data_IF_317327432679
#
_entry.id   IF_317327432679
#
_cell.length_a   1.000
_cell.length_b   1.000
_cell.length_c   1.000
_cell.angle_alpha   90.00
_cell.angle_beta   90.00
_cell.angle_gamma   90.00
#
_symmetry.space_group_name_H-M   'P 1'
#
loop_
_entity.id
_entity.type
_entity.pdbx_description
1 polymer ?
#
# COMPACT_ATOMS: atom_id res chain seq x y z
N UNK A 1 -2.66 74.52 9.74
CA UNK A 1 -2.77 73.87 11.49
C UNK A 1 -0.86 73.42 11.90
N UNK A 2 -0.36 74.57 12.07
CA UNK A 2 0.66 74.49 12.54
C UNK A 2 1.11 74.17 14.06
N UNK A 3 2.50 73.75 14.65
CA UNK A 3 2.46 72.61 15.28
C UNK A 3 4.17 71.69 15.10
N UNK A 4 4.95 72.61 14.99
CA UNK A 4 6.14 72.67 16.28
C UNK A 4 7.03 71.67 17.10
N UNK A 5 8.27 71.52 15.98
CA UNK A 5 9.38 71.73 17.22
C UNK A 5 9.41 70.55 18.10
N UNK A 6 10.66 69.53 18.16
CA UNK A 6 11.72 70.07 19.29
C UNK A 6 12.96 69.39 18.68
N UNK A 7 14.14 70.13 18.77
CA UNK A 7 15.18 69.95 18.33
C UNK A 7 16.01 69.79 19.36
N UNK A 8 17.18 68.77 19.82
CA UNK A 8 18.32 68.98 20.20
C UNK A 8 18.71 67.52 20.97
N UNK A 9 20.74 67.16 20.37
CA UNK A 9 21.13 68.03 20.63
C UNK A 9 22.62 67.31 20.18
N UNK A 10 23.70 68.27 20.08
CA UNK A 10 25.04 67.58 19.30
C UNK A 10 25.83 66.92 19.96
N UNK A 11 26.61 65.63 19.32
CA UNK A 11 27.78 64.89 20.14
C UNK A 11 28.97 64.93 19.10
N UNK A 12 29.94 65.36 18.80
CA UNK A 12 31.24 65.18 18.12
C UNK A 12 31.70 64.33 18.76
N UNK A 13 32.77 63.16 18.15
CA UNK A 13 33.58 63.07 17.29
C UNK A 13 34.62 62.26 17.19
N UNK A 14 35.55 62.27 16.49
CA UNK A 14 36.09 60.35 15.96
C UNK A 14 37.30 59.89 16.51
N UNK A 15 37.43 58.86 16.76
CA UNK A 15 38.70 58.06 16.95
C UNK A 15 39.33 56.93 16.23
N UNK A 16 40.21 57.32 15.08
CA UNK A 16 40.98 56.29 14.48
C UNK A 16 41.82 55.32 15.18
N UNK A 17 42.20 54.23 15.24
CA UNK A 17 43.39 53.51 15.25
C UNK A 17 43.41 52.61 14.55
N UNK A 18 44.48 52.31 13.73
CA UNK A 18 45.19 51.34 13.31
C UNK A 18 45.66 49.91 13.58
N UNK A 19 45.87 48.30 13.29
CA UNK A 19 46.89 47.64 13.32
C UNK A 19 46.49 46.54 13.61
N UNK A 20 46.70 45.97 12.32
CA UNK A 20 47.85 44.95 12.09
C UNK A 20 48.08 43.95 12.97
N UNK A 21 48.19 42.35 11.74
CA UNK A 21 49.21 41.49 11.71
C UNK A 21 49.42 40.04 13.00
N UNK A 22 48.78 39.14 12.63
CA UNK A 22 49.46 37.97 12.10
C UNK A 22 49.49 36.76 13.49
N UNK A 23 48.97 35.48 12.70
CA UNK A 23 49.32 34.11 13.38
C UNK A 23 49.02 33.54 14.94
N UNK A 24 47.79 32.47 14.30
CA UNK A 24 48.37 30.99 14.72
C UNK A 24 48.18 30.74 15.95
N UNK A 25 47.68 29.42 16.00
CA UNK A 25 47.14 28.83 17.65
C UNK A 25 46.09 27.86 17.89
N UNK A 26 46.45 26.68 17.19
CA UNK A 26 45.34 25.46 17.87
C UNK A 26 45.53 25.44 19.18
N UNK A 27 44.50 25.12 20.14
CA UNK A 27 44.45 23.96 21.59
C UNK A 27 42.97 24.22 21.86
N UNK A 28 42.71 22.93 22.12
CA UNK A 28 41.10 22.39 22.71
C UNK A 28 40.40 22.38 24.11
N UNK A 29 39.29 22.04 24.33
CA UNK A 29 38.62 21.81 25.38
C UNK A 29 38.19 23.15 26.40
N UNK A 30 37.16 23.10 26.72
CA UNK A 30 36.40 23.38 27.77
C UNK A 30 35.71 24.54 27.97
N UNK A 31 35.06 25.33 27.36
CA UNK A 31 34.31 26.32 28.32
C UNK A 31 33.02 26.32 27.75
N UNK A 32 32.41 25.88 29.24
CA UNK A 32 30.80 26.36 29.56
C UNK A 32 30.77 27.75 29.20
N UNK A 33 29.54 28.12 28.22
CA UNK A 33 28.99 28.99 27.92
C UNK A 33 27.49 28.93 27.11
N UNK A 34 26.78 29.50 28.99
CA UNK A 34 25.37 30.19 29.23
C UNK A 34 24.85 30.60 27.87
N UNK A 35 24.41 30.15 27.00
CA UNK A 35 23.64 31.05 25.88
C UNK A 35 22.26 31.58 26.86
N UNK A 36 22.51 32.92 26.52
CA UNK A 36 21.23 33.34 27.00
C UNK A 36 20.59 33.81 25.45
N UNK A 37 19.24 32.86 25.48
CA UNK A 37 18.43 32.72 24.53
C UNK A 37 17.99 34.28 24.34
N UNK A 38 18.29 34.98 23.13
CA UNK A 38 17.29 35.91 22.66
C UNK A 38 15.78 35.32 22.53
N UNK A 39 15.13 35.96 23.36
CA UNK A 39 13.84 35.90 23.49
C UNK A 39 13.24 36.33 21.93
N UNK A 40 13.26 34.99 20.92
CA UNK A 40 12.64 35.01 19.82
C UNK A 40 11.46 34.74 20.09
N UNK A 41 10.61 35.38 19.45
CA UNK A 41 9.16 35.92 19.70
C UNK A 41 8.58 34.86 18.89
N UNK A 42 8.37 33.38 19.74
CA UNK A 42 7.31 32.40 19.20
C UNK A 42 6.19 32.54 18.99
N UNK A 43 5.70 32.72 17.76
CA UNK A 43 4.52 32.57 17.11
C UNK A 43 3.76 31.49 17.93
N UNK A 44 2.37 31.76 18.27
CA UNK A 44 1.78 31.38 19.39
C UNK A 44 1.39 29.87 18.98
N UNK A 45 2.38 29.12 19.83
CA UNK A 45 2.11 27.57 19.53
C UNK A 45 1.13 27.02 20.19
N UNK A 46 -0.26 26.31 18.64
CA UNK A 46 -1.05 26.36 18.99
C UNK A 46 -1.38 24.95 20.27
N UNK A 47 -2.04 25.60 21.12
CA UNK A 47 -2.48 24.40 22.57
C UNK A 47 -3.02 23.77 22.22
N UNK A 48 -2.20 22.35 22.36
CA UNK A 48 -3.23 21.00 22.20
C UNK A 48 -4.71 21.39 22.77
N UNK A 49 -5.32 21.31 21.42
CA UNK A 49 -7.17 21.40 21.98
C UNK A 49 -7.49 20.02 23.04
N UNK A 50 -7.82 20.80 23.95
CA UNK A 50 -8.38 20.01 25.16
C UNK A 50 -9.70 19.40 24.58
N UNK A 51 -9.23 17.90 25.06
CA UNK A 51 -10.46 16.87 24.54
C UNK A 51 -11.98 17.38 25.31
N UNK A 52 -12.75 17.86 24.46
CA UNK A 52 -13.81 17.85 24.90
C UNK A 52 -14.68 16.62 25.22
N UNK A 53 -15.15 15.83 25.92
CA UNK A 53 -16.08 14.50 25.44
C UNK A 53 -17.25 15.61 24.61
N UNK A 54 -17.68 14.72 23.90
CA UNK A 54 -18.76 14.89 22.92
C UNK A 54 -19.99 15.70 24.12
N UNK A 55 -20.25 16.53 23.86
CA UNK A 55 -21.18 17.37 24.55
C UNK A 55 -22.27 16.61 24.09
N UNK A 56 -23.17 16.24 24.80
CA UNK A 56 -24.25 14.79 24.47
C UNK A 56 -24.91 15.39 23.34
N UNK A 57 -24.24 14.92 22.06
CA UNK A 57 -25.24 14.71 20.68
C UNK A 57 -26.46 14.22 20.88
N UNK A 58 -27.53 14.52 21.70
CA UNK A 58 -28.84 14.36 21.66
C UNK A 58 -28.83 14.75 19.71
N UNK A 59 -28.79 13.83 19.52
CA UNK A 59 -29.77 14.19 17.93
C UNK A 59 -30.98 13.62 18.14
N UNK A 60 -31.40 14.97 17.81
CA UNK A 60 -32.60 15.68 18.30
C UNK A 60 -33.33 14.97 17.40
N UNK A 61 -33.54 13.23 17.39
CA UNK A 61 -34.89 12.22 16.59
C UNK A 61 -35.49 12.24 17.90
N UNK A 62 -36.71 12.67 18.17
CA UNK A 62 -38.07 11.49 18.96
C UNK A 62 -37.82 10.37 18.88
N UNK A 63 -36.99 9.78 19.95
CA UNK A 63 -36.86 8.20 19.85
C UNK A 63 -37.93 7.34 20.21
N UNK A 64 -38.94 8.21 20.28
CA UNK A 64 -40.91 7.54 20.37
C UNK A 64 -41.02 7.71 19.05
N UNK A 65 -40.55 8.32 17.85
CA UNK A 65 -41.30 8.56 16.45
C UNK A 65 -40.22 8.01 15.61
N UNK A 66 -39.31 7.49 15.75
CA UNK A 66 -38.56 6.53 15.35
C UNK A 66 -37.45 7.05 13.88
N UNK A 67 -37.95 8.27 14.00
CA UNK A 67 -36.72 9.23 12.80
C UNK A 67 -35.92 9.55 12.96
N UNK A 68 -35.13 9.25 14.58
CA UNK A 68 -33.60 8.94 14.61
C UNK A 68 -33.27 8.18 14.08
N UNK A 69 -33.54 6.90 13.95
CA UNK A 69 -32.98 5.55 13.53
C UNK A 69 -33.12 5.65 11.85
N UNK A 70 -33.84 6.18 11.22
CA UNK A 70 -33.81 6.03 9.80
C UNK A 70 -33.36 7.33 9.49
N UNK A 71 -33.04 8.61 9.95
CA UNK A 71 -31.67 9.51 9.58
C UNK A 71 -30.69 9.01 9.58
N UNK A 72 -30.27 8.24 11.06
CA UNK A 72 -28.85 7.53 11.22
C UNK A 72 -28.34 6.79 10.17
N UNK A 73 -29.52 5.98 9.53
CA UNK A 73 -29.69 4.78 8.66
C UNK A 73 -29.24 5.73 7.59
N UNK A 74 -29.83 6.24 6.90
CA UNK A 74 -29.67 7.11 5.63
C UNK A 74 -28.31 8.11 5.78
N UNK A 75 -27.62 8.49 6.92
CA UNK A 75 -26.50 9.04 7.05
C UNK A 75 -25.49 7.96 6.75
N UNK A 76 -25.59 7.18 7.59
CA UNK A 76 -24.69 5.83 7.60
C UNK A 76 -24.42 5.37 5.80
N UNK A 77 -25.72 5.45 5.12
CA UNK A 77 -25.59 4.71 3.45
C UNK A 77 -25.20 5.84 3.06
N UNK A 78 -25.06 6.95 3.28
CA UNK A 78 -24.29 8.07 2.49
C UNK A 78 -22.71 7.94 2.89
N UNK A 79 -22.74 8.16 3.73
CA UNK A 79 -21.28 7.61 4.30
C UNK A 79 -20.30 6.31 3.83
N UNK A 80 -21.39 5.09 3.60
CA UNK A 80 -20.59 4.14 3.09
C UNK A 80 -20.65 4.50 1.57
N UNK A 81 -22.00 5.00 0.87
CA UNK A 81 -21.76 5.31 -0.88
C UNK A 81 -20.49 6.10 -0.81
N UNK A 82 -19.87 7.51 -0.08
CA UNK A 82 -19.18 8.10 -0.09
C UNK A 82 -17.56 7.46 -0.08
N UNK A 83 -17.73 6.44 0.83
CA UNK A 83 -16.45 5.58 1.19
C UNK A 83 -16.16 4.76 -0.45
N UNK A 84 -17.21 4.06 -0.91
CA UNK A 84 -17.12 3.62 -2.32
C UNK A 84 -16.59 4.42 -3.86
N UNK A 85 -16.85 5.23 -3.57
CA UNK A 85 -16.61 6.60 -4.64
C UNK A 85 -15.48 6.89 -4.20
N UNK A 86 -14.72 6.95 -3.26
CA UNK A 86 -13.38 7.40 -2.79
C UNK A 86 -12.44 6.15 -3.01
N UNK A 87 -13.00 5.57 -3.34
CA UNK A 87 -12.25 3.52 -3.18
C UNK A 87 -12.25 3.63 -5.08
N UNK A 88 -12.92 4.10 -5.66
CA UNK A 88 -13.16 3.79 -7.06
C UNK A 88 -12.52 4.61 -7.72
N UNK A 89 -12.33 5.80 -6.95
CA UNK A 89 -11.84 6.91 -7.56
C UNK A 89 -10.36 7.04 -7.34
N UNK A 90 -9.73 6.36 -6.14
CA UNK A 90 -8.07 5.93 -6.03
C UNK A 90 -8.13 4.68 -6.98
N UNK A 91 -8.50 3.63 -7.11
CA UNK A 91 -8.08 2.44 -8.16
C UNK A 91 -8.04 2.91 -9.72
N UNK A 92 -8.94 3.93 -9.86
CA UNK A 92 -8.69 4.62 -11.48
C UNK A 92 -7.30 5.01 -11.35
N UNK A 93 -7.16 6.51 -10.23
CA UNK A 93 -5.96 6.89 -10.69
C UNK A 93 -4.64 5.83 -10.47
N UNK A 94 -4.80 4.57 -10.23
CA UNK A 94 -3.61 4.25 -9.93
C UNK A 94 -3.65 2.91 -11.25
N UNK A 95 -4.41 2.97 -11.68
CA UNK A 95 -4.35 2.14 -13.18
C UNK A 95 -4.34 2.74 -14.28
N UNK A 96 -4.79 4.07 -14.15
CA UNK A 96 -4.36 4.64 -15.61
C UNK A 96 -3.29 4.89 -16.22
N UNK A 97 -2.38 5.57 -15.01
CA UNK A 97 -1.37 6.40 -15.67
C UNK A 97 0.27 5.84 -14.44
N UNK A 98 0.42 5.22 -14.78
CA UNK A 98 1.96 4.56 -14.67
C UNK A 98 2.99 3.80 -15.45
N UNK A 99 2.25 3.37 -17.02
CA UNK A 99 2.73 2.69 -17.48
C UNK A 99 2.30 2.98 -19.28
N UNK A 100 1.75 4.44 -19.51
CA UNK A 100 1.39 4.57 -20.88
C UNK A 100 3.29 4.57 -21.56
N UNK A 101 3.46 3.20 -21.88
CA UNK A 101 4.70 3.22 -23.26
C UNK A 101 4.96 4.04 -24.01
N UNK A 102 4.43 4.75 -24.12
CA UNK A 102 4.39 6.34 -24.93
C UNK A 102 5.51 7.12 -24.19
N UNK A 103 6.76 6.30 -24.73
CA UNK A 103 8.11 7.46 -24.44
C UNK A 103 8.07 8.60 -24.78
N UNK A 104 8.28 9.56 -24.04
CA UNK A 104 8.60 10.86 -24.54
C UNK A 104 9.60 11.40 -25.62
N UNK A 105 8.95 11.68 -26.60
CA UNK A 105 9.40 11.19 -28.18
C UNK A 105 10.93 11.69 -27.72
N UNK A 106 11.39 12.86 -27.31
CA UNK A 106 12.70 13.39 -27.11
C UNK A 106 13.57 12.42 -26.69
N UNK A 107 13.31 10.96 -26.04
CA UNK A 107 14.34 10.47 -25.47
C UNK A 107 14.30 8.92 -26.00
N UNK A 108 13.22 9.02 -27.46
CA UNK A 108 13.35 7.89 -28.38
C UNK A 108 14.72 7.64 -29.43
N UNK A 109 15.63 8.92 -28.76
CA UNK A 109 16.99 8.44 -29.76
C UNK A 109 17.87 8.12 -28.89
N UNK A 110 17.88 8.20 -27.69
CA UNK A 110 18.82 7.23 -26.69
C UNK A 110 18.68 5.89 -26.95
N UNK A 111 17.78 5.35 -26.84
CA UNK A 111 17.30 3.78 -27.15
C UNK A 111 17.22 3.53 -28.32
N UNK A 112 16.75 4.33 -29.54
CA UNK A 112 17.67 4.00 -31.03
C UNK A 112 19.03 4.06 -31.08
N UNK A 113 19.95 4.83 -30.29
CA UNK A 113 21.41 4.50 -30.16
C UNK A 113 22.28 3.45 -29.35
N UNK A 114 20.84 3.14 -28.58
CA UNK A 114 21.19 1.85 -27.72
C UNK A 114 21.14 0.39 -28.30
N UNK A 115 19.98 0.49 -29.10
CA UNK A 115 20.00 -0.73 -29.81
C UNK A 115 21.18 -0.50 -30.99
N UNK A 116 21.18 0.07 -31.73
CA UNK A 116 22.49 0.26 -33.07
C UNK A 116 23.61 -0.24 -32.42
N UNK A 117 23.93 0.37 -30.82
CA UNK A 117 25.68 -0.15 -30.23
C UNK A 117 25.08 -2.00 -30.17
N UNK A 118 24.09 -2.43 -29.78
CA UNK A 118 23.63 -3.76 -29.08
C UNK A 118 23.89 -4.40 -30.92
N UNK A 119 22.94 -4.14 -31.81
CA UNK A 119 23.56 -4.90 -32.63
C UNK A 119 24.69 -4.78 -33.46
N UNK A 120 25.85 -3.77 -33.53
CA UNK A 120 27.01 -3.85 -33.60
C UNK A 120 28.05 -4.98 -32.82
N UNK A 121 27.84 -4.87 -31.20
CA UNK A 121 28.18 -5.54 -30.65
C UNK A 121 28.03 -7.19 -30.73
N UNK A 122 26.57 -7.39 -31.20
CA UNK A 122 26.28 -8.60 -31.75
C UNK A 122 26.92 -8.98 -32.71
N UNK A 123 27.00 -8.44 -33.96
CA UNK A 123 27.62 -8.68 -35.49
C UNK A 123 28.77 -9.04 -34.96
N UNK A 124 29.64 -8.43 -33.98
CA UNK A 124 30.71 -8.59 -33.39
C UNK A 124 31.33 -10.00 -32.84
N UNK A 125 30.13 -10.19 -32.36
CA UNK A 125 30.48 -11.18 -31.61
C UNK A 125 30.11 -12.53 -32.37
N UNK A 126 29.23 -12.46 -33.25
CA UNK A 126 29.01 -13.80 -34.82
C UNK A 126 30.56 -13.74 -35.50
N UNK A 127 31.01 -12.65 -35.89
CA UNK A 127 32.08 -12.82 -36.38
C UNK A 127 33.47 -13.00 -35.72
N UNK A 128 33.07 -13.31 -34.72
CA UNK A 128 34.03 -13.84 -33.69
C UNK A 128 33.70 -15.38 -33.48
N UNK A 129 33.10 -15.81 -33.50
CA UNK A 129 32.31 -17.27 -33.11
C UNK A 129 32.37 -17.95 -34.04
N UNK A 130 32.63 -16.82 -35.46
CA UNK A 130 32.40 -17.82 -36.81
C UNK A 130 34.12 -18.19 -36.61
N UNK A 131 35.15 -17.37 -36.16
CA UNK A 131 36.13 -17.71 -36.01
C UNK A 131 36.57 -19.03 -35.03
N UNK A 132 35.57 -19.70 -34.30
CA UNK A 132 36.05 -20.16 -33.34
C UNK A 132 35.21 -21.39 -33.04
N UNK A 133 34.51 -22.14 -34.24
CA UNK A 133 33.96 -23.43 -34.39
C UNK A 133 34.62 -24.60 -35.00
N UNK A 134 35.97 -24.22 -34.97
CA UNK A 134 36.46 -25.17 -35.42
C UNK A 134 37.90 -26.25 -34.43
N UNK A 135 37.26 -26.17 -33.03
CA UNK A 135 37.93 -27.39 -31.98
C UNK A 135 37.20 -27.60 -31.09
N UNK A 136 36.48 -28.90 -31.12
CA UNK A 136 36.66 -29.66 -29.66
C UNK A 136 35.12 -30.10 -29.27
N UNK A 137 35.50 -31.31 -30.09
CA UNK A 137 34.75 -32.50 -29.63
C UNK A 137 35.90 -33.15 -28.76
N UNK A 138 36.32 -33.74 -27.68
CA UNK A 138 36.50 -35.39 -27.05
C UNK A 138 36.38 -35.42 -25.74
N UNK A 139 35.37 -36.22 -25.41
CA UNK A 139 35.10 -36.73 -24.38
C UNK A 139 35.99 -37.16 -23.59
N UNK A 140 36.37 -37.18 -22.01
CA UNK A 140 37.06 -37.61 -21.32
C UNK A 140 35.89 -37.88 -20.09
N UNK A 141 35.81 -39.29 -19.68
CA UNK A 141 35.84 -40.13 -18.50
C UNK A 141 36.82 -39.66 -17.50
N UNK A 142 36.78 -39.34 -16.44
CA UNK A 142 37.49 -39.94 -14.97
C UNK A 142 37.03 -39.08 -13.91
N UNK A 143 37.64 -39.11 -12.61
CA UNK A 143 36.98 -40.00 -11.30
C UNK A 143 36.09 -38.90 -10.56
N UNK A 144 35.18 -39.14 -9.55
CA UNK A 144 34.63 -38.88 -8.64
C UNK A 144 35.03 -37.78 -8.41
N UNK A 145 34.35 -36.54 -8.51
CA UNK A 145 34.32 -35.18 -8.65
C UNK A 145 33.87 -34.98 -7.36
N UNK A 146 34.70 -34.66 -6.36
CA UNK A 146 34.06 -34.03 -4.93
C UNK A 146 33.38 -33.17 -5.14
N UNK A 147 32.30 -33.23 -4.61
CA UNK A 147 31.09 -32.08 -5.31
C UNK A 147 31.92 -30.80 -4.99
N UNK A 148 32.26 -30.18 -6.09
CA UNK A 148 32.08 -28.51 -5.98
C UNK A 148 31.42 -27.81 -4.90
N UNK A 149 31.44 -27.02 -3.76
CA UNK A 149 30.50 -26.57 -3.64
C UNK A 149 29.92 -25.12 -3.95
N UNK A 150 28.45 -24.96 -4.14
CA UNK A 150 27.67 -24.41 -5.05
C UNK A 150 27.91 -23.09 -4.63
N UNK A 151 28.51 -21.76 -5.45
CA UNK A 151 29.17 -20.66 -5.00
C UNK A 151 27.84 -20.15 -4.23
N UNK A 152 28.30 -18.69 -3.74
CA UNK A 152 27.16 -18.34 -3.14
C UNK A 152 25.80 -17.88 -4.04
N UNK A 153 26.42 -17.18 -5.45
CA UNK A 153 25.69 -16.90 -6.15
C UNK A 153 24.59 -17.99 -7.19
N UNK A 154 24.87 -19.16 -6.79
CA UNK A 154 24.43 -19.95 -7.56
C UNK A 154 23.28 -20.94 -6.32
N UNK A 155 23.59 -20.23 -5.11
CA UNK A 155 22.43 -20.69 -3.64
C UNK A 155 21.44 -19.17 -3.90
N UNK A 156 21.92 -18.44 -4.22
CA UNK A 156 20.77 -17.40 -3.94
C UNK A 156 19.35 -17.47 -5.51
N UNK A 157 20.58 -18.18 -6.58
CA UNK A 157 19.58 -18.35 -7.69
C UNK A 157 18.81 -19.64 -6.96
N UNK A 158 19.06 -20.98 -6.37
CA UNK A 158 17.98 -21.71 -5.92
C UNK A 158 17.33 -21.08 -5.45
N UNK A 159 17.76 -20.64 -4.04
CA UNK A 159 16.67 -20.19 -3.12
C UNK A 159 15.70 -19.53 -3.65
N UNK A 160 16.18 -18.62 -4.38
CA UNK A 160 14.88 -17.55 -5.10
C UNK A 160 13.60 -18.54 -5.49
N UNK A 161 14.04 -19.41 -6.87
CA UNK A 161 13.29 -20.79 -7.43
C UNK A 161 12.47 -21.11 -6.09
N UNK A 162 13.26 -21.61 -5.03
CA UNK A 162 12.49 -22.12 -4.06
C UNK A 162 11.55 -21.36 -3.64
N UNK A 163 11.76 -20.12 -3.31
CA UNK A 163 10.78 -19.16 -2.43
C UNK A 163 9.78 -19.12 -3.46
N UNK A 164 9.80 -18.86 -5.16
CA UNK A 164 8.55 -18.77 -5.90
C UNK A 164 7.81 -20.27 -5.94
N UNK A 165 8.31 -21.33 -5.87
CA UNK A 165 7.22 -22.46 -5.81
C UNK A 165 6.58 -22.51 -4.32
N UNK A 166 7.48 -22.14 -3.21
CA UNK A 166 6.49 -22.27 -2.18
C UNK A 166 5.32 -20.99 -1.93
N UNK A 167 5.87 -19.80 -2.53
CA UNK A 167 4.57 -19.12 -3.47
C UNK A 167 3.79 -19.36 -4.35
N UNK A 168 3.95 -20.07 -4.74
CA UNK A 168 2.87 -20.56 -5.96
C UNK A 168 2.40 -21.53 -5.25
N UNK A 169 2.83 -22.62 -4.65
CA UNK A 169 1.87 -23.70 -4.07
C UNK A 169 0.85 -23.14 -3.00
N UNK A 170 1.37 -22.09 -1.94
CA UNK A 170 0.68 -21.12 -1.09
C UNK A 170 -0.57 -20.47 -1.98
N UNK A 171 -0.38 -20.06 -3.07
CA UNK A 171 -1.25 -19.54 -3.95
C UNK A 171 -2.41 -19.89 -4.48
N UNK A 172 -2.18 -21.44 -4.84
CA UNK A 172 -3.09 -22.51 -5.16
C UNK A 172 -3.72 -23.43 -3.75
N UNK A 173 -3.19 -23.39 -2.89
CA UNK A 173 -3.48 -24.17 -1.65
C UNK A 173 -4.63 -22.91 -1.15
N UNK A 174 -4.36 -21.66 -1.09
CA UNK A 174 -5.62 -20.49 -0.96
C UNK A 174 -6.77 -20.70 -2.30
N UNK A 175 -6.26 -21.21 -3.12
CA UNK A 175 -7.31 -20.86 -4.39
C UNK A 175 -8.38 -22.12 -3.58
N UNK A 176 -7.72 -23.17 -3.72
CA UNK A 176 -8.53 -24.38 -3.40
C UNK A 176 -9.43 -24.48 -1.85
N UNK A 177 -9.06 -24.06 -0.81
CA UNK A 177 -9.75 -23.35 0.33
C UNK A 177 -11.02 -22.02 0.10
N UNK A 178 -10.79 -20.89 -0.96
CA UNK A 178 -11.81 -20.41 -0.89
C UNK A 178 -12.66 -20.90 -1.95
N UNK A 179 -12.25 -22.13 -3.10
CA UNK A 179 -13.43 -23.04 -3.94
C UNK A 179 -14.18 -24.05 -2.78
N UNK A 180 -13.76 -24.26 -1.98
CA UNK A 180 -13.94 -24.96 -0.90
C UNK A 180 -15.56 -24.04 -0.21
N UNK A 181 -14.69 -22.83 0.31
CA UNK A 181 -15.21 -22.09 0.85
C UNK A 181 -16.63 -21.65 0.30
N UNK A 182 -16.54 -21.75 -0.87
CA UNK A 182 -17.66 -21.03 -2.03
C UNK A 182 -18.81 -22.48 -2.14
N UNK A 183 -17.74 -23.59 -2.17
CA UNK A 183 -18.96 -24.49 -2.44
C UNK A 183 -19.69 -24.78 -1.17
N UNK A 184 -19.30 -24.84 -0.07
CA UNK A 184 -19.98 -24.96 1.17
C UNK A 184 -20.91 -24.28 1.29
N UNK A 185 -20.56 -22.98 1.12
CA UNK A 185 -21.58 -21.64 1.05
C UNK A 185 -22.94 -21.92 0.15
N UNK A 186 -22.48 -22.45 -0.97
CA UNK A 186 -23.50 -23.00 -2.25
C UNK A 186 -24.76 -24.06 -1.30
N UNK A 187 -23.72 -24.89 -1.60
CA UNK A 187 -24.44 -26.02 -0.52
C UNK A 187 -25.58 -26.21 0.57
N UNK A 188 -25.03 -25.16 1.33
CA UNK A 188 -25.66 -24.93 2.45
C UNK A 188 -27.13 -23.78 2.02
N UNK A 189 -26.40 -22.71 0.67
CA UNK A 189 -27.64 -21.91 0.70
C UNK A 189 -28.49 -23.13 -0.71
N UNK A 190 -28.18 -23.98 -0.90
CA UNK A 190 -29.07 -25.05 -1.73
C UNK A 190 -30.11 -26.04 -1.04
N UNK A 191 -29.48 -26.82 0.13
CA UNK A 191 -30.11 -27.05 1.23
C UNK A 191 -31.12 -26.37 1.96
N UNK A 192 -30.89 -24.71 1.91
CA UNK A 192 -31.99 -24.10 2.56
C UNK A 192 -32.92 -23.82 1.55
N UNK A 193 -32.54 -23.64 0.75
CA UNK A 193 -33.90 -23.56 -0.46
C UNK A 193 -34.84 -24.80 -0.81
N UNK A 194 -34.01 -26.01 -0.80
CA UNK A 194 -34.76 -27.37 -0.58
C UNK A 194 -35.58 -27.00 0.07
N UNK A 195 -35.16 -26.92 1.80
CA UNK A 195 -35.64 -26.99 3.01
C UNK A 195 -37.29 -26.37 2.55
N UNK A 196 -36.96 -24.87 2.25
CA UNK A 196 -37.72 -23.98 2.44
C UNK A 196 -38.72 -23.73 1.30
N UNK A 197 -38.63 -24.64 0.25
CA UNK A 197 -39.58 -24.73 -0.80
C UNK A 197 -40.24 -26.24 -0.37
N UNK A 198 -40.23 -27.24 0.70
CA UNK A 198 -41.05 -28.21 0.73
C UNK A 198 -41.63 -27.88 1.93
N UNK A 199 -41.16 -26.89 2.65
CA UNK A 199 -41.97 -26.30 3.92
C UNK A 199 -43.16 -25.34 3.61
N UNK A 200 -42.88 -24.38 2.75
CA UNK A 200 -43.55 -23.65 2.00
C UNK A 200 -44.60 -23.99 1.17
N UNK A 201 -44.53 -25.35 0.48
CA UNK A 201 -45.69 -26.21 0.01
C UNK A 201 -47.14 -25.89 0.06
N UNK A 202 -47.94 -25.04 -0.64
CA UNK A 202 -49.30 -25.39 -0.12
C UNK A 202 -50.65 -25.83 -1.05
N UNK A 203 -51.31 -26.58 -0.84
CA UNK A 203 -52.70 -26.54 -1.50
C UNK A 203 -52.91 -25.74 -2.52
N UNK A 204 -53.81 -26.23 -3.45
CA UNK A 204 -54.55 -25.47 -4.89
C UNK A 204 -55.29 -24.75 -3.86
N UNK A 205 -56.04 -24.84 -2.93
CA UNK A 205 -56.44 -23.46 -2.24
C UNK A 205 -55.83 -22.82 -1.34
N UNK A 206 -54.58 -22.42 -1.19
CA UNK A 206 -53.64 -21.89 -0.52
C UNK A 206 -53.44 -22.61 0.79
N UNK A 207 -54.20 -23.38 1.04
CA UNK A 207 -53.20 -23.99 2.83
C UNK A 207 -52.09 -24.57 2.41
N UNK A 208 -51.47 -24.86 3.77
CA UNK A 208 -49.99 -25.53 3.72
C UNK A 208 -50.49 -26.56 4.15
N UNK A 209 -49.58 -27.54 3.16
CA UNK A 209 -49.24 -28.72 3.02
C UNK A 209 -49.07 -29.73 4.18
N UNK A 210 -49.55 -29.79 5.35
CA UNK A 210 -48.98 -30.30 6.56
C UNK A 210 -48.30 -31.75 6.10
N UNK A 211 -48.53 -32.41 5.06
CA UNK A 211 -48.35 -33.89 5.11
C UNK A 211 -47.06 -34.37 4.48
N UNK A 212 -46.84 -33.20 3.80
CA UNK A 212 -44.94 -33.03 3.36
C UNK A 212 -44.36 -32.56 4.22
N UNK A 213 -44.73 -31.49 4.95
CA UNK A 213 -44.53 -30.82 6.47
C UNK A 213 -43.77 -32.07 7.15
N UNK A 214 -44.90 -32.52 7.51
CA UNK A 214 -44.29 -33.75 8.58
C UNK A 214 -43.30 -34.74 7.84
N UNK A 215 -44.08 -35.09 7.03
CA UNK A 215 -42.84 -35.89 6.79
C UNK A 215 -41.15 -35.65 6.24
N UNK A 216 -41.41 -34.14 6.03
CA UNK A 216 -39.72 -33.83 6.03
C UNK A 216 -39.07 -33.69 7.66
N UNK A 217 -39.90 -33.15 8.24
CA UNK A 217 -39.51 -32.83 9.90
C UNK A 217 -39.44 -34.47 10.37
N UNK A 218 -39.97 -35.87 10.30
CA UNK A 218 -40.08 -36.83 10.41
C UNK A 218 -38.34 -37.35 9.78
N UNK A 219 -38.52 -37.26 8.47
CA UNK A 219 -36.95 -37.27 7.92
C UNK A 219 -35.70 -36.82 9.06
N UNK A 220 -35.59 -35.23 9.34
CA UNK A 220 -34.60 -34.88 10.29
C UNK A 220 -34.55 -35.10 11.74
N UNK A 221 -35.79 -35.63 11.96
CA UNK A 221 -35.47 -36.39 13.17
C UNK A 221 -35.00 -37.79 13.24
N UNK A 222 -35.38 -38.43 12.45
CA UNK A 222 -34.52 -39.57 12.19
C UNK A 222 -33.33 -39.88 12.08
N UNK A 223 -33.02 -38.72 10.67
CA UNK A 223 -31.55 -38.24 10.57
C UNK A 223 -30.83 -37.46 11.94
N UNK A 224 -31.07 -37.32 13.38
CA UNK A 224 -30.80 -36.69 14.35
C UNK A 224 -30.74 -37.25 15.36
N UNK A 225 -31.41 -38.47 15.24
CA UNK A 225 -31.06 -39.70 16.05
C UNK A 225 -30.32 -40.84 16.07
#
# INVERSE_FOLDING_TARGET
>A
MDGSRSVSARGKGPGQKRGSVLKGGNRTDGFNRKRTFVLDKKSPVKGKRRWRPPSEISFVGSQREGQGFAFWRKQKIQQEYKKLVRKQRKTSTTKEVLYNDRYPEHLKHLYLAEEEMLKKKEKQRISKDDAKSGKSEEDHETPSKKFKKMTSNQKAKEEYKNVQLKRAKKREEAEQNKKEREKAQQLYRQKRMESYKVLKAKTKKGQPNLNVQIDYLLEKIQQKS
#
